data_IF_049383955657
#
_entry.id   IF_049383955657
#
_cell.length_a   1.000
_cell.length_b   1.000
_cell.length_c   1.000
_cell.angle_alpha   90.00
_cell.angle_beta   90.00
_cell.angle_gamma   90.00
#
_symmetry.space_group_name_H-M   'P 1'
#
loop_
_entity.id
_entity.type
_entity.pdbx_description
1 polymer ?
#
# COMPACT_ATOMS: atom_id res chain seq x y z
N UNK A 1 13.85 -5.85 1.25
CA UNK A 1 12.32 -6.01 0.79
C UNK A 1 12.43 -7.44 0.20
N UNK A 2 11.40 -8.23 0.27
CA UNK A 2 10.82 -9.41 -0.19
C UNK A 2 11.02 -9.26 -1.44
N UNK A 3 11.23 -10.49 -2.30
CA UNK A 3 11.90 -10.94 -3.74
C UNK A 3 10.40 -10.87 -4.08
N UNK A 4 9.49 -11.18 -3.48
CA UNK A 4 7.90 -10.67 -4.55
C UNK A 4 7.71 -9.47 -4.51
N UNK A 5 8.06 -8.64 -3.84
CA UNK A 5 7.59 -7.16 -3.08
C UNK A 5 8.78 -6.17 -4.36
N UNK A 6 9.80 -6.77 -4.02
CA UNK A 6 10.60 -5.60 -5.08
C UNK A 6 10.43 -5.81 -6.70
N UNK A 7 9.79 -7.05 -6.82
CA UNK A 7 10.07 -7.59 -8.19
C UNK A 7 9.45 -6.37 -9.04
N UNK A 8 8.06 -6.00 -8.89
CA UNK A 8 7.25 -4.74 -9.81
C UNK A 8 8.35 -3.59 -10.05
N UNK A 9 9.09 -3.08 -9.15
CA UNK A 9 10.46 -2.27 -9.27
C UNK A 9 11.33 -2.72 -10.47
N UNK A 10 11.59 -3.96 -10.03
CA UNK A 10 12.46 -4.49 -11.13
C UNK A 10 11.83 -4.88 -12.56
N UNK A 11 11.27 -4.72 -13.14
CA UNK A 11 10.49 -4.55 -14.24
C UNK A 11 10.67 -3.18 -14.83
N UNK A 12 10.58 -2.32 -14.32
CA UNK A 12 10.69 -0.73 -15.25
C UNK A 12 11.74 -0.49 -15.55
N UNK A 13 12.04 0.49 -16.46
CA UNK A 13 13.32 1.17 -16.75
C UNK A 13 13.93 2.05 -15.61
N UNK A 14 14.69 2.28 -15.36
CA UNK A 14 15.34 3.00 -14.28
C UNK A 14 14.69 3.17 -13.14
N UNK A 15 14.33 1.99 -12.06
CA UNK A 15 14.11 1.76 -10.98
C UNK A 15 14.43 2.90 -9.99
N UNK A 16 13.48 2.91 -9.32
CA UNK A 16 13.59 3.98 -8.22
C UNK A 16 13.14 3.23 -7.07
N UNK A 17 14.41 3.26 -5.78
CA UNK A 17 13.72 2.63 -4.27
C UNK A 17 12.71 3.18 -3.96
N UNK A 18 11.48 2.29 -3.70
CA UNK A 18 10.30 2.57 -2.68
C UNK A 18 10.43 2.86 -1.56
N UNK A 19 11.63 3.13 -0.94
CA UNK A 19 11.36 4.14 0.24
C UNK A 19 11.96 5.10 -0.40
N UNK A 20 13.25 5.58 -0.41
CA UNK A 20 14.09 6.77 -0.70
C UNK A 20 13.87 7.58 -2.33
N UNK A 21 13.43 6.68 -2.81
CA UNK A 21 12.83 7.01 -4.60
C UNK A 21 14.10 7.29 -5.04
N UNK A 22 15.32 7.37 -4.34
CA UNK A 22 16.91 6.95 -5.21
C UNK A 22 16.84 5.64 -6.54
N UNK A 23 17.36 6.43 -7.48
CA UNK A 23 17.51 5.39 -8.81
C UNK A 23 18.49 4.82 -8.40
N UNK A 24 18.24 3.21 -8.71
CA UNK A 24 19.47 2.02 -8.40
C UNK A 24 19.49 0.87 -9.77
N UNK A 25 20.68 0.39 -9.89
CA UNK A 25 20.47 -0.92 -10.68
C UNK A 25 19.91 -1.85 -9.89
N UNK A 26 19.11 -2.41 -11.05
CA UNK A 26 18.54 -3.83 -10.96
C UNK A 26 19.57 -5.12 -10.89
N UNK A 27 20.84 -4.84 -11.74
CA UNK A 27 21.69 -6.03 -11.69
C UNK A 27 22.75 -6.13 -10.29
N UNK A 28 22.31 -4.54 -9.48
CA UNK A 28 23.82 -4.57 -8.23
C UNK A 28 22.72 -5.47 -7.11
N UNK A 29 21.11 -5.31 -7.30
CA UNK A 29 20.33 -6.57 -6.02
C UNK A 29 20.48 -7.33 -5.35
N UNK A 30 21.32 -7.34 -4.66
CA UNK A 30 21.52 -8.84 -4.19
C UNK A 30 21.12 -9.09 -2.85
N UNK A 31 21.39 -10.56 -2.52
CA UNK A 31 20.02 -10.68 -1.23
C UNK A 31 21.01 -10.71 0.09
N UNK A 32 19.78 -9.95 0.93
CA UNK A 32 20.27 -10.06 2.18
C UNK A 32 20.47 -11.03 3.24
N UNK A 33 21.60 -11.49 2.76
CA UNK A 33 21.77 -13.22 3.45
C UNK A 33 22.16 -13.14 4.93
N UNK A 34 22.36 -12.00 5.57
CA UNK A 34 22.54 -11.86 7.11
C UNK A 34 20.88 -11.38 7.28
N UNK A 35 20.02 -11.12 6.96
CA UNK A 35 18.89 -10.78 7.57
C UNK A 35 17.86 -12.26 7.05
N UNK A 36 18.06 -13.31 6.13
CA UNK A 36 17.49 -13.93 5.88
C UNK A 36 18.38 -15.26 6.78
N UNK A 37 19.28 -15.15 7.40
CA UNK A 37 20.17 -16.25 8.36
C UNK A 37 18.97 -15.71 9.85
N UNK A 38 19.28 -14.32 10.21
CA UNK A 38 18.45 -13.67 10.91
C UNK A 38 16.81 -13.91 11.22
N UNK A 39 16.59 -14.24 10.38
CA UNK A 39 14.65 -14.64 9.92
C UNK A 39 14.53 -16.28 10.29
N UNK A 40 15.61 -16.95 9.77
CA UNK A 40 15.46 -18.35 10.15
C UNK A 40 16.13 -18.57 11.56
N UNK A 41 17.14 -17.82 12.57
CA UNK A 41 17.36 -18.28 13.61
C UNK A 41 16.18 -17.80 15.08
N UNK A 42 15.73 -16.47 14.31
CA UNK A 42 14.70 -15.87 15.99
C UNK A 42 13.48 -16.27 15.69
N UNK A 43 13.21 -17.03 16.59
CA UNK A 43 11.91 -18.06 17.10
C UNK A 43 10.87 -16.57 17.73
N UNK A 44 9.68 -16.64 17.64
CA UNK A 44 8.48 -16.09 18.07
C UNK A 44 7.53 -16.29 18.09
N UNK A 45 6.16 -16.27 18.84
CA UNK A 45 5.05 -17.07 19.62
C UNK A 45 4.32 -16.32 18.76
N UNK A 46 3.80 -17.29 18.04
CA UNK A 46 2.10 -17.00 17.03
C UNK A 46 1.28 -16.15 17.93
N UNK A 47 0.63 -15.27 17.23
CA UNK A 47 -0.76 -14.57 17.76
C UNK A 47 -1.84 -15.36 18.29
N UNK A 48 -2.09 -16.57 17.44
CA UNK A 48 -3.34 -16.71 17.48
C UNK A 48 -2.96 -18.53 19.11
N UNK A 49 -1.95 -19.29 18.44
CA UNK A 49 -1.80 -20.25 19.15
C UNK A 49 -0.61 -20.21 19.96
N UNK A 50 0.61 -19.10 20.17
CA UNK A 50 1.84 -19.13 20.72
C UNK A 50 2.61 -20.11 20.49
N UNK A 51 2.51 -20.67 19.92
CA UNK A 51 4.08 -21.81 19.46
C UNK A 51 5.13 -20.64 18.79
N UNK A 52 5.86 -21.33 19.31
CA UNK A 52 7.35 -20.71 19.39
C UNK A 52 7.78 -21.15 17.37
N UNK A 53 7.31 -20.08 16.49
CA UNK A 53 7.75 -20.42 15.20
C UNK A 53 9.17 -19.73 14.71
N UNK A 54 9.76 -19.85 13.85
CA UNK A 54 11.22 -18.89 13.12
C UNK A 54 10.44 -18.09 12.11
N UNK A 55 10.84 -16.70 12.30
CA UNK A 55 9.73 -15.54 11.73
C UNK A 55 10.47 -15.62 10.13
N UNK A 56 11.37 -16.77 9.29
CA UNK A 56 10.89 -17.31 7.92
C UNK A 56 9.60 -18.28 7.83
N UNK A 57 9.81 -18.76 8.23
CA UNK A 57 8.64 -19.78 8.85
C UNK A 57 6.95 -19.31 9.14
N UNK A 58 7.06 -18.24 9.78
CA UNK A 58 5.30 -18.40 10.11
C UNK A 58 4.59 -17.36 9.49
N UNK A 59 5.07 -16.87 8.27
CA UNK A 59 3.82 -16.69 7.07
C UNK A 59 3.23 -17.87 7.13
N UNK A 60 3.59 -19.19 6.71
CA UNK A 60 3.27 -20.42 6.00
C UNK A 60 2.22 -21.04 7.41
N UNK A 61 2.94 -20.99 8.51
CA UNK A 61 2.65 -21.01 9.94
C UNK A 61 1.25 -20.24 10.20
N UNK A 62 0.96 -19.29 10.11
CA UNK A 62 -0.31 -17.98 9.76
C UNK A 62 -1.35 -18.70 9.08
N UNK A 63 -0.88 -18.71 7.99
CA UNK A 63 -2.01 -19.50 6.81
C UNK A 63 -2.80 -20.68 6.56
N UNK A 64 -2.14 -21.31 7.94
CA UNK A 64 -1.91 -22.96 8.25
C UNK A 64 -3.00 -22.45 9.79
N UNK A 65 -2.73 -21.91 10.32
CA UNK A 65 -3.08 -21.58 11.84
C UNK A 65 -4.85 -21.48 12.28
N UNK A 66 -5.06 -22.56 12.89
CA UNK A 66 -6.21 -22.95 12.88
C UNK A 66 -7.26 -21.56 14.19
N UNK A 67 -6.10 -20.72 14.82
CA UNK A 67 -6.62 -20.03 15.93
C UNK A 67 -5.95 -18.97 15.56
N UNK A 68 -5.36 -18.90 14.74
CA UNK A 68 -5.12 -17.60 13.47
C UNK A 68 -6.61 -17.16 12.92
N UNK A 69 -6.78 -18.10 12.02
CA UNK A 69 -7.78 -18.45 11.02
C UNK A 69 -9.18 -18.06 11.96
N UNK A 70 -9.79 -18.40 13.07
CA UNK A 70 -10.34 -18.39 13.91
C UNK A 70 -10.67 -16.53 14.17
N UNK A 71 -9.35 -16.44 14.41
CA UNK A 71 -9.10 -14.43 15.35
C UNK A 71 -9.77 -13.78 13.62
N UNK A 72 -9.04 -14.02 12.32
CA UNK A 72 -9.85 -13.75 11.35
C UNK A 72 -10.75 -13.73 10.93
N UNK A 73 -11.96 -14.73 11.32
CA UNK A 73 -12.84 -14.58 11.00
C UNK A 73 -13.78 -14.00 11.60
N UNK A 74 -13.53 -13.69 12.98
CA UNK A 74 -14.48 -12.69 13.73
C UNK A 74 -13.93 -11.23 13.67
N UNK A 75 -12.75 -10.97 12.94
CA UNK A 75 -12.75 -9.07 12.37
C UNK A 75 -14.05 -9.32 11.86
N UNK A 76 -14.35 -7.41 12.08
CA UNK A 76 -15.07 -6.63 10.89
C UNK A 76 -14.56 -7.63 9.37
N UNK A 77 -15.27 -8.00 8.49
CA UNK A 77 -15.28 -8.31 7.58
C UNK A 77 -15.75 -6.22 6.79
N UNK A 78 -14.71 -5.59 6.17
CA UNK A 78 -15.15 -4.42 5.56
C UNK A 78 -16.07 -4.70 4.31
N UNK A 79 -17.27 -4.69 4.39
CA UNK A 79 -18.26 -4.63 3.59
C UNK A 79 -17.96 -3.22 2.65
N UNK A 80 -17.45 -3.43 0.83
CA UNK A 80 -17.66 -2.20 0.34
C UNK A 80 -19.38 -1.61 0.83
N UNK A 81 -19.23 -0.38 1.16
CA UNK A 81 -20.79 0.31 0.97
C UNK A 81 -21.12 -0.21 -0.25
N UNK A 82 -22.67 -0.75 -0.16
CA UNK A 82 -23.46 -1.05 -1.27
C UNK A 82 -23.57 -0.13 -1.62
N UNK A 83 -23.69 0.35 -3.05
CA UNK A 83 -24.19 1.44 -3.73
C UNK A 83 -26.22 1.79 -3.27
N UNK A 84 -25.69 2.90 -2.19
CA UNK A 84 -27.20 3.48 -1.60
C UNK A 84 -28.23 3.25 -2.40
N UNK A 85 -29.04 2.53 -2.19
CA UNK A 85 -30.64 2.70 -2.88
C UNK A 85 -30.86 4.45 -2.69
N UNK A 86 -30.26 4.92 -1.64
CA UNK A 86 -30.48 6.11 -0.87
C UNK A 86 -30.53 7.25 -2.34
N UNK A 87 -31.45 7.90 -2.94
CA UNK A 87 -31.13 9.04 -4.03
C UNK A 87 -30.19 9.96 -3.96
N UNK A 88 -29.17 10.50 -4.21
CA UNK A 88 -28.00 11.07 -3.68
C UNK A 88 -28.65 12.33 -3.79
N UNK A 89 -28.19 13.12 -2.42
CA UNK A 89 -28.98 14.55 -2.04
C UNK A 89 -28.14 15.52 -3.05
N UNK A 90 -29.39 16.23 -4.05
CA UNK A 90 -29.07 16.66 -5.47
C UNK A 90 -28.39 17.89 -4.41
N UNK A 91 -28.71 18.33 -3.37
CA UNK A 91 -28.56 19.82 -2.95
C UNK A 91 -27.29 19.88 -2.02
N UNK A 92 -26.77 18.40 -1.88
CA UNK A 92 -25.39 18.24 -0.57
C UNK A 92 -24.25 18.70 -1.42
N UNK A 93 -23.43 19.51 -1.54
CA UNK A 93 -22.43 19.69 -2.09
C UNK A 93 -21.42 18.49 -1.94
N UNK A 94 -20.74 17.89 -2.56
CA UNK A 94 -20.05 16.89 -2.93
C UNK A 94 -19.23 16.83 -1.67
N UNK A 95 -19.06 16.90 -1.04
CA UNK A 95 -18.19 16.78 0.09
C UNK A 95 -16.65 16.06 -0.01
N UNK A 96 -16.77 14.87 -0.88
CA UNK A 96 -14.99 14.53 -1.33
C UNK A 96 -14.97 15.25 -2.85
N UNK A 97 -14.75 16.98 -2.82
CA UNK A 97 -14.38 17.00 -3.63
C UNK A 97 -13.00 18.05 -2.96
N UNK A 98 -12.33 17.73 -4.11
CA UNK A 98 -11.08 18.15 -3.51
C UNK A 98 -10.41 19.94 -4.25
N UNK A 99 -9.39 20.60 -3.41
CA UNK A 99 -9.15 21.65 -3.92
C UNK A 99 -8.08 21.58 -4.76
N UNK A 100 -7.59 21.96 -5.68
CA UNK A 100 -6.10 22.07 -6.60
C UNK A 100 -5.43 23.37 -5.69
N UNK A 101 -4.32 22.44 -5.23
CA UNK A 101 -3.20 23.06 -4.74
C UNK A 101 -2.57 23.97 -5.68
N UNK A 102 -2.47 24.18 -6.37
CA UNK A 102 -1.28 25.07 -7.76
C UNK A 102 -2.28 26.23 -7.67
N UNK A 103 -3.25 26.28 -8.11
CA UNK A 103 -4.56 27.25 -8.48
C UNK A 103 -5.62 27.69 -7.38
N UNK A 104 -6.28 26.35 -6.62
CA UNK A 104 -7.46 26.59 -5.61
C UNK A 104 -8.56 26.17 -6.16
N UNK A 105 -8.33 25.59 -7.70
CA UNK A 105 -9.76 25.17 -8.12
C UNK A 105 -10.28 24.43 -7.40
N UNK A 106 -11.96 25.05 -6.91
CA UNK A 106 -12.55 23.92 -5.80
C UNK A 106 -13.80 23.10 -6.58
N UNK A 107 -14.09 22.27 -5.74
CA UNK A 107 -15.13 21.31 -6.51
C UNK A 107 -15.00 20.42 -7.42
N UNK A 108 -13.64 19.97 -7.63
CA UNK A 108 -12.92 18.58 -8.16
C UNK A 108 -13.31 17.41 -7.70
N UNK A 109 -13.47 16.61 -8.24
CA UNK A 109 -13.95 15.35 -7.71
C UNK A 109 -12.04 14.31 -7.60
N UNK A 110 -11.99 13.32 -6.93
CA UNK A 110 -10.13 12.74 -7.56
C UNK A 110 -9.85 12.42 -9.11
N UNK A 111 -10.80 12.00 -10.10
CA UNK A 111 -10.57 12.21 -11.17
C UNK A 111 -10.24 13.60 -11.76
N UNK A 112 -11.18 14.35 -12.08
CA UNK A 112 -11.30 16.19 -12.17
C UNK A 112 -9.70 16.37 -11.86
N UNK A 113 -9.81 15.98 -10.55
CA UNK A 113 -7.85 17.35 -9.95
C UNK A 113 -7.07 16.61 -10.39
N UNK A 114 -6.66 15.21 -10.74
CA UNK A 114 -5.78 14.77 -11.22
C UNK A 114 -5.54 15.11 -12.98
N UNK A 115 -6.83 14.98 -13.48
CA UNK A 115 -6.47 15.52 -15.13
C UNK A 115 -6.54 16.66 -15.18
N UNK A 116 -6.87 17.90 -14.45
CA UNK A 116 -6.78 19.60 -14.12
C UNK A 116 -5.28 19.52 -13.91
N UNK A 117 -5.20 19.05 -13.24
CA UNK A 117 -3.34 19.43 -12.19
C UNK A 117 -2.67 18.66 -13.64
N UNK A 118 -2.42 17.91 -14.45
CA UNK A 118 -2.15 17.31 -15.44
C UNK A 118 -2.02 18.03 -16.87
N UNK A 119 -3.24 18.69 -16.60
CA UNK A 119 -3.13 19.39 -18.19
C UNK A 119 -2.64 20.80 -18.09
N UNK A 120 -3.19 21.40 -16.75
CA UNK A 120 -2.99 22.74 -16.56
C UNK A 120 -1.65 23.65 -16.12
N UNK A 121 -1.24 22.10 -15.05
CA UNK A 121 0.10 22.21 -14.03
C UNK A 121 1.16 21.49 -14.44
N UNK A 122 0.94 20.80 -15.62
CA UNK A 122 2.19 19.54 -15.90
C UNK A 122 3.54 20.70 -15.76
N UNK A 123 4.11 21.41 -15.76
CA UNK A 123 5.20 21.99 -16.09
C UNK A 123 5.42 23.15 -15.09
N UNK A 124 4.33 23.35 -14.50
CA UNK A 124 4.34 24.39 -13.07
C UNK A 124 5.78 23.98 -12.48
N UNK A 125 6.79 24.67 -12.08
CA UNK A 125 7.79 24.90 -10.84
C UNK A 125 7.67 24.61 -9.32
N UNK A 126 6.64 24.81 -9.08
CA UNK A 126 6.19 25.38 -7.61
C UNK A 126 5.65 23.97 -7.45
N UNK A 127 6.55 23.47 -6.50
CA UNK A 127 6.19 21.96 -5.49
C UNK A 127 4.98 22.36 -4.70
N UNK A 128 4.27 21.42 -4.96
CA UNK A 128 2.51 21.30 -4.26
C UNK A 128 3.09 20.29 -3.17
N UNK A 129 2.85 20.32 -1.98
CA UNK A 129 3.13 19.25 -1.00
C UNK A 129 2.61 18.03 -1.34
#
# INVERSE_FOLDING_TARGET
FCGECLQPCLQVPSPLCPLCRMPFDPKKVEKASSVEKQLSSYKAPCRGCSKKVTLAKMRSHVSSCAKVQEQMANCPKFVPVVPTSQPIPSNIPNRSTFVCPYCGARNLDQQELVKHCMENHRNDPNKVV
#
